data_IF_799850081861
#
_entry.id   IF_799850081861
#
_cell.length_a   1.000
_cell.length_b   1.000
_cell.length_c   1.000
_cell.angle_alpha   90.00
_cell.angle_beta   90.00
_cell.angle_gamma   90.00
#
_symmetry.space_group_name_H-M   'P 1'
#
loop_
_entity.id
_entity.type
_entity.pdbx_description
1 polymer ?
#
# COMPACT_ATOMS: atom_id res chain seq x y z
N UNK A 1 16.31 -7.10 9.59
CA UNK A 1 15.28 -7.51 9.37
C UNK A 1 15.39 -8.33 7.76
N UNK A 2 14.74 -9.58 7.22
CA UNK A 2 14.98 -10.16 6.32
C UNK A 2 14.05 -9.42 5.34
N UNK A 3 14.43 -9.64 3.95
CA UNK A 3 13.84 -8.50 2.54
C UNK A 3 13.04 -9.41 2.25
N UNK A 4 11.90 -9.05 2.05
CA UNK A 4 11.08 -10.23 0.83
C UNK A 4 10.70 -9.14 -0.57
N UNK A 5 10.37 -10.33 -1.44
CA UNK A 5 10.08 -9.40 -2.72
C UNK A 5 9.42 -10.66 -3.57
N UNK A 6 8.48 -9.82 -4.56
CA UNK A 6 7.32 -10.46 -5.26
C UNK A 6 7.33 -9.87 -6.77
N UNK A 7 7.40 -10.69 -7.43
CA UNK A 7 7.58 -10.30 -8.69
C UNK A 7 6.39 -10.78 -9.76
N UNK A 8 5.83 -9.64 -10.96
CA UNK A 8 4.89 -10.14 -11.66
C UNK A 8 4.99 -9.03 -13.02
N UNK A 9 5.15 -9.72 -13.93
CA UNK A 9 5.35 -9.50 -15.74
C UNK A 9 6.81 -8.75 -15.12
N UNK A 10 6.51 -7.29 -15.10
CA UNK A 10 7.96 -5.98 -15.79
C UNK A 10 7.98 -5.71 -13.87
N UNK A 11 7.20 -5.93 -13.25
CA UNK A 11 6.66 -5.10 -11.94
C UNK A 11 7.83 -5.89 -11.01
N UNK A 12 8.42 -5.02 -9.45
CA UNK A 12 8.87 -5.73 -8.63
C UNK A 12 7.99 -4.85 -7.11
N UNK A 13 7.94 -5.88 -6.54
CA UNK A 13 7.16 -5.08 -4.95
C UNK A 13 8.25 -5.73 -3.83
N UNK A 14 9.28 -4.87 -3.19
CA UNK A 14 9.99 -5.20 -2.42
C UNK A 14 10.08 -4.30 -1.06
N UNK A 15 10.52 -4.76 -0.26
CA UNK A 15 10.21 -4.44 1.52
C UNK A 15 11.64 -4.65 1.89
N UNK A 16 12.57 -4.32 0.92
CA UNK A 16 14.26 -3.85 0.62
C UNK A 16 13.99 -2.26 0.82
N UNK A 17 14.59 -1.44 2.00
CA UNK A 17 14.16 -0.35 1.83
C UNK A 17 15.15 0.53 1.30
N UNK A 18 16.44 0.34 0.84
CA UNK A 18 17.52 0.56 -0.45
C UNK A 18 17.03 0.62 -0.93
N UNK A 19 15.44 -0.42 -2.21
CA UNK A 19 15.53 0.38 -3.28
C UNK A 19 14.06 0.96 -3.12
N UNK A 20 13.84 1.90 -2.39
CA UNK A 20 12.84 2.86 -2.02
C UNK A 20 13.61 4.34 -3.20
N UNK A 21 12.65 4.71 -3.26
CA UNK A 21 12.95 6.19 -4.05
C UNK A 21 12.33 7.02 -3.13
N UNK A 22 12.78 7.64 -2.21
CA UNK A 22 12.37 8.58 -0.99
C UNK A 22 11.49 10.04 -2.16
N UNK A 23 12.33 10.17 -3.18
CA UNK A 23 11.81 11.51 -3.34
C UNK A 23 10.68 11.60 -4.24
N UNK A 24 10.38 10.58 -4.76
CA UNK A 24 9.51 9.58 -5.18
C UNK A 24 7.84 9.49 -4.66
N UNK A 25 8.15 9.01 -3.20
CA UNK A 25 7.61 8.76 -2.24
C UNK A 25 6.59 9.81 -1.72
N UNK A 26 8.22 10.62 -0.80
CA UNK A 26 7.63 12.30 -0.39
C UNK A 26 6.82 13.07 -1.44
N UNK A 27 6.64 13.14 -2.64
CA UNK A 27 6.18 14.09 -3.63
C UNK A 27 4.96 13.00 -3.43
N UNK A 28 4.67 12.11 -3.64
CA UNK A 28 3.38 11.56 -3.82
C UNK A 28 2.52 11.84 -2.81
N UNK A 29 2.95 12.10 -1.16
CA UNK A 29 2.21 11.98 0.12
C UNK A 29 1.94 13.35 0.05
N UNK A 30 2.70 14.37 -0.55
CA UNK A 30 2.59 15.81 -0.26
C UNK A 30 1.96 16.24 -1.09
N UNK A 31 1.99 15.87 -2.98
CA UNK A 31 1.64 16.78 -3.58
C UNK A 31 0.80 16.25 -5.20
N UNK A 32 0.27 15.20 -5.18
CA UNK A 32 0.19 14.32 -6.16
C UNK A 32 -1.21 14.93 -7.55
N UNK A 33 -0.34 15.58 -8.30
CA UNK A 33 -0.98 16.43 -9.87
C UNK A 33 -0.07 15.98 -10.71
N UNK A 34 1.29 15.53 -10.63
CA UNK A 34 2.26 15.65 -11.20
C UNK A 34 2.99 14.87 -12.23
N UNK A 35 1.84 13.63 -12.04
CA UNK A 35 2.37 12.53 -13.21
C UNK A 35 1.98 12.99 -14.31
N UNK A 36 1.22 14.04 -14.71
CA UNK A 36 0.69 14.41 -15.82
C UNK A 36 1.74 15.17 -16.95
N UNK A 37 2.49 14.19 -17.49
CA UNK A 37 3.72 14.33 -18.86
C UNK A 37 4.88 13.77 -18.37
N UNK A 38 4.87 13.52 -16.98
CA UNK A 38 6.16 12.65 -17.41
C UNK A 38 6.21 11.00 -17.79
N UNK A 39 7.09 10.35 -18.67
CA UNK A 39 7.04 9.45 -19.00
C UNK A 39 7.43 8.09 -18.21
N UNK A 40 5.97 6.91 -18.71
CA UNK A 40 6.28 5.80 -18.02
C UNK A 40 7.95 5.00 -17.44
N UNK A 41 8.37 5.66 -18.70
CA UNK A 41 10.14 5.06 -18.34
C UNK A 41 10.94 5.80 -17.61
N UNK A 42 11.09 6.99 -17.51
CA UNK A 42 11.49 7.92 -16.23
C UNK A 42 10.83 7.73 -14.23
N UNK A 43 9.79 6.96 -14.74
CA UNK A 43 9.65 6.97 -12.87
C UNK A 43 10.05 5.51 -12.60
N UNK A 44 11.32 5.02 -11.43
CA UNK A 44 11.83 4.33 -11.18
C UNK A 44 10.85 3.19 -10.20
N UNK A 45 9.93 4.49 -9.40
CA UNK A 45 9.30 3.46 -8.25
C UNK A 45 7.53 3.91 -8.61
N UNK A 46 6.57 3.30 -9.18
CA UNK A 46 5.28 3.51 -9.59
C UNK A 46 4.24 3.22 -8.62
N UNK A 47 4.79 2.87 -7.32
CA UNK A 47 3.92 2.98 -6.06
C UNK A 47 4.57 2.26 -4.56
N UNK A 48 3.71 1.93 -3.81
CA UNK A 48 4.39 2.22 -2.40
C UNK A 48 2.97 1.70 -1.34
N UNK A 49 3.27 1.07 -0.54
CA UNK A 49 2.32 1.13 0.66
C UNK A 49 3.12 0.62 1.84
N UNK A 50 2.51 1.19 2.53
CA UNK A 50 2.85 1.07 4.48
C UNK A 50 2.66 0.02 5.03
N UNK A 51 2.99 -0.78 6.27
CA UNK A 51 2.53 -1.42 7.15
C UNK A 51 3.12 -0.64 8.35
N UNK A 52 2.34 -0.19 9.30
CA UNK A 52 3.01 0.03 10.69
C UNK A 52 2.58 -1.73 11.34
N UNK A 53 3.05 -1.90 11.97
CA UNK A 53 2.95 -3.20 12.90
C UNK A 53 3.27 -3.50 14.26
N UNK A 54 3.22 -4.12 14.96
CA UNK A 54 3.50 -4.96 16.51
C UNK A 54 4.25 -6.01 16.21
N UNK A 55 3.89 -6.59 15.40
CA UNK A 55 4.84 -8.09 14.94
C UNK A 55 3.54 -8.99 15.26
N UNK A 56 2.56 -8.87 16.45
CA UNK A 56 2.15 -9.83 16.96
C UNK A 56 0.40 -9.79 17.06
N UNK A 57 0.16 -8.59 16.70
CA UNK A 57 -1.64 -9.04 17.21
C UNK A 57 -2.25 -7.49 15.93
N UNK A 58 -1.38 -6.49 15.80
CA UNK A 58 -2.06 -5.41 14.78
C UNK A 58 -1.28 -4.97 13.75
N UNK A 59 -2.15 -4.67 12.62
CA UNK A 59 -1.25 -4.01 11.45
C UNK A 59 -2.21 -2.60 11.35
N UNK A 60 -1.43 -1.45 10.74
CA UNK A 60 -2.31 -0.53 10.13
C UNK A 60 -1.59 -0.10 8.66
N UNK A 61 -2.40 -0.60 7.59
CA UNK A 61 -2.09 0.00 6.28
C UNK A 61 -2.42 1.23 5.61
N UNK A 62 -1.58 1.97 5.40
CA UNK A 62 -1.54 2.94 4.76
C UNK A 62 -0.79 3.49 3.75
N UNK A 63 -0.97 4.69 3.33
CA UNK A 63 0.30 5.06 2.04
C UNK A 63 -0.01 4.41 0.78
N UNK A 64 -1.17 3.74 0.66
CA UNK A 64 -1.41 3.35 -0.52
C UNK A 64 -1.43 3.59 -1.66
N UNK A 65 -0.51 3.28 -2.81
CA UNK A 65 -0.59 3.69 -4.09
C UNK A 65 -0.07 3.21 -4.93
N UNK A 66 -0.68 3.57 -6.57
CA UNK A 66 0.09 3.31 -7.74
C UNK A 66 -0.48 4.47 -8.19
N UNK A 67 0.65 5.01 -9.52
CA UNK A 67 0.72 6.52 -10.00
C UNK A 67 -0.54 6.37 -11.08
N UNK A 68 -0.83 6.95 -11.61
CA UNK A 68 -2.06 6.68 -12.26
C UNK A 68 -2.08 6.27 -13.62
N UNK A 69 -0.53 6.65 -14.67
CA UNK A 69 -0.08 5.80 -15.68
C UNK A 69 0.20 4.10 -15.42
N UNK A 70 -0.14 4.09 -14.17
CA UNK A 70 -0.44 2.21 -13.96
C UNK A 70 -1.23 1.97 -13.35
N UNK A 71 -2.59 2.51 -13.49
CA UNK A 71 -3.41 2.00 -12.65
C UNK A 71 -4.40 1.49 -13.92
N UNK A 72 -5.67 0.22 -13.17
CA UNK A 72 -6.15 -0.44 -13.66
C UNK A 72 -5.64 -1.81 -14.37
N UNK A 73 -4.43 -2.21 -13.89
CA UNK A 73 -3.65 -3.06 -14.46
C UNK A 73 -3.72 -4.22 -13.43
N UNK A 74 -4.68 -4.13 -12.42
CA UNK A 74 -4.44 -4.68 -10.92
C UNK A 74 -3.19 -4.62 -10.02
N UNK A 75 -2.27 -3.87 -10.42
CA UNK A 75 -1.26 -3.29 -9.39
C UNK A 75 -1.34 -3.08 -8.12
N UNK A 76 -2.54 -2.50 -7.93
CA UNK A 76 -2.74 -2.22 -6.45
C UNK A 76 -3.49 -3.07 -5.87
N UNK A 77 -3.94 -4.04 -6.18
CA UNK A 77 -4.70 -5.19 -5.69
C UNK A 77 -3.33 -6.17 -5.64
N UNK A 78 -2.94 -6.38 -6.46
CA UNK A 78 -1.02 -7.02 -6.76
C UNK A 78 -0.16 -6.81 -5.27
N UNK A 79 -0.01 -5.22 -4.79
CA UNK A 79 0.50 -4.53 -3.71
C UNK A 79 -0.02 -4.77 -2.52
N UNK A 80 -1.25 -4.87 -2.69
CA UNK A 80 -2.15 -5.19 -1.11
C UNK A 80 -1.98 -7.02 -0.91
N UNK A 81 -2.03 -7.61 -1.99
CA UNK A 81 -1.67 -9.28 -1.50
C UNK A 81 -0.26 -9.44 -1.35
N UNK A 82 1.11 -8.74 -1.59
CA UNK A 82 2.34 -8.51 -1.23
C UNK A 82 2.03 -8.45 0.20
N UNK A 83 1.52 -7.25 0.70
CA UNK A 83 1.27 -6.58 2.07
C UNK A 83 0.92 -7.79 2.86
N UNK A 84 -0.24 -8.71 2.13
CA UNK A 84 -0.75 -9.74 3.38
C UNK A 84 -0.05 -10.88 3.68
N UNK A 85 0.61 -11.17 2.53
CA UNK A 85 1.53 -12.35 2.10
C UNK A 85 2.75 -12.08 2.95
N UNK A 86 3.47 -11.48 2.83
CA UNK A 86 4.18 -10.73 4.44
C UNK A 86 4.67 -11.27 5.26
N UNK A 87 5.47 -12.63 6.01
CA UNK A 87 5.06 -12.95 7.00
C UNK A 87 4.85 -12.34 8.27
N UNK A 88 5.70 -11.22 8.54
CA UNK A 88 5.08 -10.48 9.38
C UNK A 88 3.94 -9.84 9.81
N UNK A 89 3.08 -10.00 8.88
CA UNK A 89 1.64 -9.64 8.57
C UNK A 89 0.88 -10.70 8.66
N UNK A 90 0.77 -11.68 8.59
CA UNK A 90 0.06 -13.51 8.62
C UNK A 90 -0.07 -13.50 10.18
N UNK A 91 -1.05 -14.06 10.50
CA UNK A 91 -1.13 -14.48 11.87
C UNK A 91 -1.75 -12.92 12.55
N UNK A 92 -1.43 -11.74 12.18
CA UNK A 92 -2.12 -10.70 12.88
C UNK A 92 -3.83 -10.61 13.56
N UNK A 93 -4.10 -10.58 14.55
CA UNK A 93 -5.46 -10.47 14.90
C UNK A 93 -6.14 -9.62 14.04
N UNK A 94 -5.70 -8.14 14.04
CA UNK A 94 -6.23 -7.61 12.77
C UNK A 94 -5.39 -6.88 12.24
N UNK A 95 -5.77 -5.83 11.32
CA UNK A 95 -5.17 -5.27 9.67
C UNK A 95 -6.43 -4.25 10.25
N UNK A 96 -5.66 -3.19 10.08
CA UNK A 96 -6.93 -2.18 9.79
C UNK A 96 -6.47 -1.10 8.58
N UNK A 97 -7.12 0.10 7.96
CA UNK A 97 -6.55 0.63 6.91
C UNK A 97 -7.64 1.78 6.98
N UNK A 98 -7.82 2.63 6.70
CA UNK A 98 -8.56 4.30 6.33
C UNK A 98 -8.80 4.79 4.66
N UNK A 99 -10.06 4.77 4.65
CA UNK A 99 -9.84 4.82 2.95
C UNK A 99 -11.02 5.70 2.25
N UNK A 100 -10.80 6.47 1.52
CA UNK A 100 -12.10 7.28 0.74
C UNK A 100 -12.33 7.39 -0.50
N UNK A 101 -10.99 6.32 -1.09
CA UNK A 101 -10.86 6.60 -2.44
C UNK A 101 -11.13 5.51 -2.87
N UNK A 102 -10.67 3.87 -2.48
CA UNK A 102 -10.81 2.84 -2.57
C UNK A 102 -11.22 2.00 -2.21
N UNK A 103 -12.44 1.68 -1.53
CA UNK A 103 -13.42 0.80 -0.75
C UNK A 103 -13.60 -0.32 -1.34
N UNK A 104 -14.24 -0.40 -2.99
CA UNK A 104 -14.30 -1.71 -3.49
C UNK A 104 -13.09 -2.31 -3.90
N UNK A 105 -12.09 -2.19 -3.33
CA UNK A 105 -10.83 -2.67 -3.65
C UNK A 105 -10.48 -3.57 -2.15
N UNK A 106 -10.41 -2.85 -1.44
CA UNK A 106 -10.44 -3.75 0.07
C UNK A 106 -11.40 -4.78 0.30
N UNK A 107 -13.01 -4.25 -0.22
CA UNK A 107 -13.90 -5.15 0.01
C UNK A 107 -13.80 -6.41 -0.69
N UNK A 108 -13.18 -6.41 -1.91
CA UNK A 108 -12.76 -7.39 -2.60
C UNK A 108 -11.52 -7.93 -2.08
N UNK A 109 -10.73 -7.90 -0.92
CA UNK A 109 -9.75 -8.56 -0.45
C UNK A 109 -9.85 -9.05 0.58
N UNK A 110 -11.40 -8.93 1.41
CA UNK A 110 -12.16 -9.20 2.66
C UNK A 110 -11.75 -8.63 4.04
N UNK A 111 -11.50 -7.27 3.24
CA UNK A 111 -11.75 -6.11 4.74
C UNK A 111 -13.38 -5.57 4.72
N UNK A 112 -13.93 -5.83 5.70
CA UNK A 112 -15.21 -5.10 5.89
C UNK A 112 -14.89 -3.64 6.70
N UNK A 113 -16.39 -2.43 6.03
CA UNK A 113 -15.96 -1.64 7.17
C UNK A 113 -16.50 -1.55 8.80
N UNK A 114 -15.89 -1.10 9.71
CA UNK A 114 -16.21 -1.09 10.61
C UNK A 114 -17.09 -0.04 10.80
N UNK A 115 -18.43 -0.09 11.22
CA UNK A 115 -20.07 0.57 10.61
C UNK A 115 -20.22 -0.02 12.01
N UNK A 116 -19.79 0.52 13.40
CA UNK A 116 -20.47 0.18 14.99
C UNK A 116 -20.22 2.02 15.67
N UNK A 117 -21.28 2.30 15.89
CA UNK A 117 -21.17 3.44 16.77
C UNK A 117 -20.09 3.58 17.66
N UNK A 118 -19.34 4.96 18.05
CA UNK A 118 -18.14 4.66 18.89
C UNK A 118 -17.17 3.26 19.34
N UNK A 119 -17.20 2.73 17.98
CA UNK A 119 -15.97 1.84 18.12
C UNK A 119 -14.93 2.52 17.48
N UNK A 120 -14.28 3.66 16.38
CA UNK A 120 -13.30 3.60 15.96
C UNK A 120 -13.09 5.17 16.32
N UNK A 121 -12.01 5.88 17.48
CA UNK A 121 -11.87 7.07 17.52
C UNK A 121 -10.79 7.99 17.41
N UNK A 122 -10.41 8.92 17.09
CA UNK A 122 -9.09 9.52 16.66
C UNK A 122 -9.25 10.82 17.35
N UNK A 123 -7.94 11.45 17.85
CA UNK A 123 -7.69 12.37 18.28
C UNK A 123 -7.35 13.29 16.90
N UNK A 124 -7.39 14.65 17.44
CA UNK A 124 -7.54 15.76 15.80
C UNK A 124 -6.55 16.56 16.26
#
# INVERSE_FOLDING_TARGET
MKHYSWKKDNFLVSTDTQLLDINAIHHFLTHSHWAKGISKEAVRQIGFARVITDYVTFGYVCDVYVIEAYRKQGLGKWLMECCHQHPSIQGLRRLLLITSSAPWLYQRMGYMPVNKPNYIWQKQ
#
